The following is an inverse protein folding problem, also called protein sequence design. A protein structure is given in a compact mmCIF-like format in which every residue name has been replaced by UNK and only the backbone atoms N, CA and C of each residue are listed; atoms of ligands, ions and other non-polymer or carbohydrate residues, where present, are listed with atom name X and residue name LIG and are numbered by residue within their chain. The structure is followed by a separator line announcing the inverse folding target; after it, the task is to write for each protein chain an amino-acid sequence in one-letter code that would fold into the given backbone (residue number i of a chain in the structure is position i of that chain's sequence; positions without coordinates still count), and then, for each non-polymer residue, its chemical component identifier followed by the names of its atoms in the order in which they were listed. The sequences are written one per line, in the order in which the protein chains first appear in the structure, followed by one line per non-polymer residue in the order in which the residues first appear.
data_IF_366022568310
#
_entry.id   IF_366022568310
#
_cell.length_a   1.000
_cell.length_b   1.000
_cell.length_c   1.000
_cell.angle_alpha   90.00
_cell.angle_beta   90.00
_cell.angle_gamma   90.00
#
_symmetry.space_group_name_H-M   'P 1'
#
loop_
_entity.id
_entity.type
_entity.pdbx_description
1 polymer ?
#
# COMPACT_ATOMS: atom_id res chain seq x y z
N UNK A 1 27.41 26.32 -0.76
CA UNK A 1 27.44 25.25 -2.08
C UNK A 1 27.31 24.02 -1.60
N UNK A 2 26.06 23.58 -1.54
CA UNK A 2 25.69 21.53 -1.54
C UNK A 2 26.52 20.80 -2.38
N UNK A 3 27.12 19.66 -1.57
CA UNK A 3 28.24 18.81 -1.84
C UNK A 3 27.15 18.12 -2.75
N UNK A 4 27.79 17.27 -3.56
CA UNK A 4 27.10 15.67 -3.92
C UNK A 4 26.49 14.47 -3.42
N UNK A 5 27.59 14.85 -2.04
CA UNK A 5 27.60 14.34 -0.81
C UNK A 5 25.86 14.66 0.02
N UNK A 6 25.76 15.87 0.07
CA UNK A 6 24.39 16.11 0.86
C UNK A 6 23.40 15.82 -0.34
N UNK A 7 23.37 16.48 -1.51
CA UNK A 7 22.30 15.52 -2.14
C UNK A 7 22.05 14.43 -2.26
N UNK A 8 23.01 13.50 -2.33
CA UNK A 8 22.93 12.15 -2.19
C UNK A 8 21.96 11.35 -1.03
N UNK A 9 22.56 12.34 0.24
CA UNK A 9 22.04 12.37 1.36
C UNK A 9 20.19 12.64 1.45
N UNK A 10 20.26 13.88 0.95
CA UNK A 10 18.79 14.22 1.06
C UNK A 10 17.66 13.29 0.07
N UNK A 11 18.06 12.94 -1.40
CA UNK A 11 17.55 11.67 -2.06
C UNK A 11 17.45 10.54 -1.23
N UNK A 12 18.00 10.30 -0.47
CA UNK A 12 18.30 8.67 0.26
C UNK A 12 17.03 9.23 1.42
N UNK A 13 17.55 9.93 2.42
CA UNK A 13 16.02 10.00 3.01
C UNK A 13 14.83 10.33 2.60
N UNK A 14 14.67 10.99 1.21
CA UNK A 14 13.00 11.49 0.62
C UNK A 14 12.56 9.88 0.17
N UNK A 15 13.56 9.32 -0.72
CA UNK A 15 13.10 7.44 -0.66
C UNK A 15 12.99 6.70 0.53
N UNK A 16 13.45 6.97 1.49
CA UNK A 16 13.39 5.83 2.25
C UNK A 16 12.25 6.67 3.44
N UNK A 17 11.57 7.66 3.17
CA UNK A 17 10.68 8.08 3.81
C UNK A 17 9.36 7.97 3.17
N UNK A 18 9.45 8.34 1.49
CA UNK A 18 8.51 7.60 0.62
C UNK A 18 8.23 5.87 1.01
N UNK A 19 9.37 5.08 1.06
CA UNK A 19 9.02 4.01 1.16
C UNK A 19 7.94 3.63 2.44
N UNK A 20 8.72 4.63 3.46
CA UNK A 20 7.87 4.25 4.89
C UNK A 20 6.87 4.29 4.97
N UNK A 21 6.12 5.17 4.20
CA UNK A 21 4.86 5.34 3.73
C UNK A 21 4.30 4.79 3.04
N UNK A 22 4.64 3.83 1.76
CA UNK A 22 4.15 2.99 1.09
C UNK A 22 3.75 1.72 2.38
N UNK A 23 4.66 0.86 2.86
CA UNK A 23 4.97 0.03 4.02
C UNK A 23 3.55 0.12 4.72
N UNK A 24 3.52 1.23 5.76
CA UNK A 24 2.29 2.03 6.65
C UNK A 24 1.27 1.95 5.65
N UNK A 25 0.74 2.33 4.45
CA UNK A 25 -0.34 2.48 3.97
C UNK A 25 -0.62 0.40 3.50
N UNK A 26 0.06 -0.36 3.29
CA UNK A 26 -0.10 -1.97 2.84
C UNK A 26 -0.52 -2.22 4.38
N UNK A 27 0.05 -2.16 5.29
CA UNK A 27 -0.42 -2.46 6.79
C UNK A 27 -1.63 -2.18 6.85
N UNK A 28 -1.88 -1.20 6.60
CA UNK A 28 -3.38 0.06 6.98
C UNK A 28 -4.57 -0.74 6.46
N UNK A 29 -3.90 -1.15 4.87
CA UNK A 29 -5.42 -1.79 4.01
C UNK A 29 -4.97 -2.97 4.38
N UNK A 30 -4.24 -3.91 4.33
CA UNK A 30 -4.74 -5.32 4.86
C UNK A 30 -5.60 -5.44 6.48
N UNK A 31 -5.27 -4.38 7.27
CA UNK A 31 -5.84 -4.38 8.53
C UNK A 31 -7.34 -3.80 8.61
N UNK A 32 -7.51 -2.65 7.47
CA UNK A 32 -8.96 -2.75 7.31
C UNK A 32 -10.09 -3.52 6.50
N UNK A 33 -9.28 -3.85 5.40
CA UNK A 33 -9.79 -5.43 5.03
C UNK A 33 -10.08 -6.66 5.94
N UNK A 34 -9.01 -6.93 6.90
CA UNK A 34 -9.45 -7.85 7.84
C UNK A 34 -10.77 -7.33 8.53
N UNK A 35 -10.83 -6.27 8.71
CA UNK A 35 -12.17 -6.03 9.86
C UNK A 35 -13.06 -5.65 9.42
N UNK A 36 -13.14 -5.63 7.82
CA UNK A 36 -14.23 -5.47 6.80
C UNK A 36 -14.66 -7.03 6.42
N UNK A 37 -13.84 -7.66 5.85
CA UNK A 37 -13.89 -9.10 5.47
C UNK A 37 -14.07 -10.49 6.27
N UNK A 38 -13.08 -10.10 7.31
CA UNK A 38 -12.27 -11.58 8.07
C UNK A 38 -11.01 -11.39 7.59
N UNK A 39 -11.10 -12.99 7.78
CA UNK A 39 -9.42 -13.39 7.97
C UNK A 39 -9.11 -13.49 6.51
N UNK A 40 -8.08 -12.99 5.56
CA UNK A 40 -7.98 -12.71 4.31
C UNK A 40 -7.32 -14.03 3.73
N UNK A 41 -7.23 -14.45 2.29
CA UNK A 41 -6.92 -15.24 1.69
C UNK A 41 -5.26 -15.03 1.48
N UNK A 42 -4.36 -16.00 1.63
CA UNK A 42 -2.75 -15.55 1.57
C UNK A 42 -2.32 -15.46 -0.05
N UNK A 43 -3.27 -15.41 -1.30
CA UNK A 43 -3.28 -15.24 -2.22
C UNK A 43 -3.57 -13.43 -2.53
N UNK A 44 -4.57 -12.86 -1.67
CA UNK A 44 -4.76 -11.47 -1.70
C UNK A 44 -3.67 -10.55 -0.68
N UNK A 45 -3.24 -11.23 0.20
CA UNK A 45 -2.58 -10.45 1.30
C UNK A 45 -1.25 -10.70 0.79
N UNK A 46 -0.66 -11.29 -0.04
CA UNK A 46 0.70 -11.29 -1.19
C UNK A 46 0.23 -10.30 -1.81
N UNK A 47 -0.86 -10.17 -2.60
CA UNK A 47 -1.44 -9.42 -3.96
C UNK A 47 -1.19 -7.88 -3.26
N UNK A 48 -1.49 -7.12 -2.24
CA UNK A 48 -1.69 -5.92 -1.30
C UNK A 48 -0.03 -5.69 -1.05
N UNK A 49 0.74 -6.81 -0.78
CA UNK A 49 2.21 -6.63 0.03
C UNK A 49 2.77 -6.08 -1.51
N UNK A 50 2.30 -6.57 -2.66
CA UNK A 50 3.13 -6.06 -4.01
C UNK A 50 2.59 -4.93 -4.83
N UNK A 51 1.42 -4.80 -4.30
CA UNK A 51 0.76 -3.50 -5.07
C UNK A 51 1.40 -2.09 -5.00
N UNK A 52 1.39 -0.82 -5.79
CA UNK A 52 1.65 0.00 -6.03
C UNK A 52 0.44 0.99 -5.14
N UNK A 53 1.40 1.92 -4.69
CA UNK A 53 0.97 2.92 -3.89
C UNK A 53 -0.47 3.72 -4.20
N UNK A 54 -1.25 3.52 -5.53
CA UNK A 54 -2.07 4.22 -6.24
C UNK A 54 -3.38 3.32 -5.96
N UNK A 55 -3.60 2.18 -6.23
CA UNK A 55 -4.17 1.08 -5.89
C UNK A 55 -4.85 0.53 -4.14
N UNK A 56 -3.91 0.99 -3.42
CA UNK A 56 -3.92 0.57 -2.08
C UNK A 56 -4.46 1.95 -1.54
N UNK A 57 -4.46 2.81 -2.12
CA UNK A 57 -5.25 4.17 -2.07
C UNK A 57 -6.49 4.16 -2.25
N UNK A 58 -6.65 3.78 -3.67
CA UNK A 58 -7.99 3.42 -4.15
C UNK A 58 -8.54 2.03 -3.23
N UNK A 59 -8.11 1.33 -2.62
CA UNK A 59 -9.03 0.62 -2.03
C UNK A 59 -9.16 0.86 -0.51
N UNK A 60 -8.30 1.56 0.10
CA UNK A 60 -8.47 2.51 1.44
C UNK A 60 -9.98 3.41 1.17
N UNK A 61 -9.64 4.36 -0.13
CA UNK A 61 -11.08 4.99 -0.11
C UNK A 61 -12.69 4.61 -0.27
N UNK A 62 -12.25 3.07 -0.81
CA UNK A 62 -13.26 2.62 -1.31
C UNK A 62 -13.39 1.36 -0.07
N UNK A 63 -13.09 1.43 1.12
CA UNK A 63 -13.19 0.30 2.21
C UNK A 63 -15.00 0.07 2.57
N UNK A 64 -15.56 0.78 2.44
CA UNK A 64 -16.93 0.80 3.03
C UNK A 64 -17.75 0.25 2.31
N UNK A 65 -17.50 0.33 0.65
CA UNK A 65 -17.86 -0.04 -0.85
C UNK A 65 -17.35 -1.85 -0.92
N UNK A 66 -16.68 -2.10 -0.21
CA UNK A 66 -16.10 -3.49 -0.35
C UNK A 66 -16.89 -4.28 0.86
N UNK A 67 -17.29 -5.53 -0.12
CA UNK A 67 -18.03 -6.72 0.57
C UNK A 67 -17.66 -7.53 0.51
N UNK A 68 -16.52 -7.84 -0.33
CA UNK A 68 -15.47 -9.25 -0.64
C UNK A 68 -14.36 -9.03 -1.06
N UNK A 69 -13.61 -10.24 -1.10
CA UNK A 69 -12.79 -10.37 -1.93
C UNK A 69 -12.38 -9.95 -3.38
N UNK A 70 -13.49 -10.45 -4.08
CA UNK A 70 -14.03 -10.24 -5.25
C UNK A 70 -13.68 -9.02 -5.94
N UNK A 71 -14.18 -7.86 -4.88
CA UNK A 71 -14.30 -6.31 -5.17
C UNK A 71 -12.79 -6.35 -5.12
N UNK A 72 -12.05 -6.75 -4.11
CA UNK A 72 -10.67 -5.95 -3.66
C UNK A 72 -9.76 -6.26 -4.90
N UNK A 73 -9.92 -7.54 -5.68
CA UNK A 73 -9.10 -8.01 -7.20
C UNK A 73 -9.84 -7.20 -8.04
N UNK A 74 -10.87 -6.82 -8.52
CA UNK A 74 -11.46 -5.52 -9.64
C UNK A 74 -10.69 -4.08 -9.41
N UNK A 75 -10.15 -3.90 -8.18
CA UNK A 75 -9.12 -2.37 -7.82
C UNK A 75 -7.76 -2.72 -8.79
N UNK A 76 -7.65 -3.84 -7.62
CA UNK A 76 -5.94 -4.91 -7.84
C UNK A 76 -6.16 -4.90 -9.68
N UNK A 77 -4.99 -3.64 -10.41
CA UNK A 77 -5.01 -4.15 -11.58
C UNK A 77 -3.40 -5.46 -11.81
N UNK A 78 -4.04 -6.19 -12.90
CA UNK A 78 -2.53 -7.29 -13.25
C UNK A 78 -1.46 -6.54 -13.50
#
# INVERSE_FOLDING_TARGET
MKTLADELKEEGFEHGKEKGRIEELRETVEKLLEMRLGELSSDLTDRIGNTPREELVEIRDSIFEIESEEDVEEILHE
#
